data_IF_024919640222
#
_entry.id   IF_024919640222
#
_cell.length_a   1.000
_cell.length_b   1.000
_cell.length_c   1.000
_cell.angle_alpha   90.00
_cell.angle_beta   90.00
_cell.angle_gamma   90.00
#
_symmetry.space_group_name_H-M   'P 1'
#
loop_
_entity.id
_entity.type
_entity.pdbx_description
1 polymer ?
#
# COMPACT_ATOMS: atom_id res chain seq x y z
N UNK A 1 -0.35 -31.88 9.09
CA UNK A 1 -1.27 -30.86 8.00
C UNK A 1 -1.08 -29.71 7.60
N UNK A 2 -0.18 -29.18 6.77
CA UNK A 2 -0.26 -27.89 6.28
C UNK A 2 -1.42 -27.85 5.39
N UNK A 3 -1.60 -26.35 5.09
CA UNK A 3 -2.91 -26.12 4.46
C UNK A 3 -1.62 -25.57 3.30
N UNK A 4 -1.77 -25.93 1.85
CA UNK A 4 -1.08 -25.65 1.04
C UNK A 4 -1.37 -24.39 0.84
N UNK A 5 -2.39 -23.81 0.84
CA UNK A 5 -3.29 -22.54 -0.03
C UNK A 5 -3.17 -20.88 0.52
N UNK A 6 -2.33 -20.79 1.65
CA UNK A 6 -1.85 -19.76 2.58
C UNK A 6 -0.78 -19.22 1.81
N UNK A 7 -0.68 -17.65 1.38
CA UNK A 7 0.69 -17.31 0.98
C UNK A 7 1.46 -16.75 2.17
N UNK A 8 2.92 -17.27 2.40
CA UNK A 8 3.81 -16.53 3.27
C UNK A 8 3.74 -15.12 3.77
N UNK A 9 3.68 -14.89 5.26
CA UNK A 9 3.40 -13.51 5.23
C UNK A 9 4.43 -13.39 5.98
N UNK A 10 5.44 -12.07 5.93
CA UNK A 10 6.08 -11.56 6.52
C UNK A 10 6.02 -9.99 7.28
N UNK A 11 6.57 -10.16 8.01
CA UNK A 11 6.40 -8.24 8.50
C UNK A 11 7.47 -7.93 8.77
N UNK A 12 7.63 -6.66 8.37
CA UNK A 12 8.68 -5.93 8.77
C UNK A 12 8.56 -4.26 9.78
N UNK A 13 9.64 -4.25 10.73
CA UNK A 13 9.09 -2.89 11.47
C UNK A 13 9.83 -1.73 10.41
N UNK A 14 8.86 -0.31 9.72
CA UNK A 14 9.46 0.54 8.89
C UNK A 14 10.05 2.11 9.47
N UNK A 15 9.26 1.99 10.85
CA UNK A 15 9.58 2.72 12.11
C UNK A 15 9.31 2.51 13.13
N UNK A 16 9.97 3.10 14.38
CA UNK A 16 9.68 2.91 15.66
C UNK A 16 10.04 4.52 16.18
N UNK A 17 9.23 4.68 16.44
CA UNK A 17 9.00 5.53 17.79
C UNK A 17 9.11 5.68 19.46
N UNK A 18 9.76 6.53 20.17
CA UNK A 18 9.91 5.84 21.52
C UNK A 18 8.72 6.69 21.98
N UNK A 19 8.54 6.08 23.63
CA UNK A 19 7.41 6.91 24.42
C UNK A 19 7.12 8.59 24.23
N UNK A 20 8.05 8.73 24.09
CA UNK A 20 8.07 10.73 24.23
C UNK A 20 7.66 11.40 22.75
N UNK A 21 8.44 10.79 22.12
CA UNK A 21 8.08 10.93 20.65
C UNK A 21 6.49 11.02 20.12
N UNK A 22 5.55 9.62 20.96
CA UNK A 22 4.79 9.43 21.19
C UNK A 22 3.53 9.62 22.05
N UNK A 23 3.99 10.25 23.03
CA UNK A 23 3.46 11.63 23.71
C UNK A 23 3.16 12.68 23.24
N UNK A 24 3.73 12.91 22.18
CA UNK A 24 4.02 14.39 21.50
C UNK A 24 3.29 14.38 19.88
N UNK A 25 2.52 13.26 19.91
CA UNK A 25 1.58 13.07 18.66
C UNK A 25 0.59 14.07 18.95
N UNK A 26 0.19 14.62 17.67
CA UNK A 26 -0.99 15.79 17.68
C UNK A 26 -2.05 15.04 16.99
N UNK A 27 -3.31 15.28 18.09
CA UNK A 27 -4.56 15.03 16.99
C UNK A 27 -4.29 15.33 15.44
N UNK A 28 -4.66 14.23 14.83
CA UNK A 28 -4.97 14.80 13.37
C UNK A 28 -3.77 14.52 12.75
N UNK A 29 -3.11 15.21 11.67
CA UNK A 29 -1.84 14.71 10.52
C UNK A 29 -0.45 14.82 11.93
N UNK A 30 0.30 13.93 11.75
CA UNK A 30 1.81 13.95 12.15
C UNK A 30 2.96 13.25 10.97
N UNK A 31 3.86 14.42 10.57
CA UNK A 31 5.04 13.58 9.76
C UNK A 31 6.42 13.41 10.24
N UNK A 32 6.71 11.77 10.19
CA UNK A 32 7.94 11.54 10.86
C UNK A 32 8.35 10.43 9.98
N UNK A 33 9.41 11.25 10.20
CA UNK A 33 11.17 10.65 9.31
C UNK A 33 11.29 9.17 10.16
N UNK A 34 11.35 8.21 9.53
CA UNK A 34 12.53 6.99 9.91
C UNK A 34 13.58 7.74 9.53
N UNK A 35 14.67 7.06 10.63
CA UNK A 35 16.15 7.64 10.92
C UNK A 35 16.80 5.86 10.02
N UNK A 36 15.84 5.10 9.91
CA UNK A 36 16.76 3.80 9.65
C UNK A 36 16.45 3.77 8.04
N UNK A 37 15.45 3.83 7.18
CA UNK A 37 15.19 4.39 5.89
C UNK A 37 15.08 5.52 5.32
N UNK A 38 15.05 6.51 6.04
CA UNK A 38 15.18 7.44 5.74
C UNK A 38 13.75 8.19 5.18
N UNK A 39 12.58 7.57 4.73
CA UNK A 39 11.54 7.61 4.15
C UNK A 39 10.69 8.24 5.37
N UNK A 40 9.51 8.92 5.17
CA UNK A 40 8.50 10.10 5.52
C UNK A 40 7.31 9.27 5.68
N UNK A 41 6.77 8.99 6.78
CA UNK A 41 5.53 8.36 7.87
C UNK A 41 4.85 9.34 7.68
N UNK A 42 3.53 9.35 7.40
CA UNK A 42 1.89 9.69 8.15
C UNK A 42 1.46 8.81 9.28
N UNK A 43 1.01 9.69 10.21
CA UNK A 43 0.61 9.08 11.58
C UNK A 43 -0.60 10.26 11.66
N UNK A 44 -1.83 9.35 11.49
CA UNK A 44 -3.39 10.17 11.68
C UNK A 44 -3.73 9.45 13.06
N UNK A 45 -4.15 10.80 14.07
CA UNK A 45 -4.00 10.62 15.74
C UNK A 45 -5.89 10.91 15.68
N UNK A 46 -6.78 10.23 15.68
CA UNK A 46 -8.15 11.02 15.74
C UNK A 46 -8.62 11.13 17.21
N UNK A 47 -9.68 11.67 17.42
CA UNK A 47 -9.79 12.63 18.84
C UNK A 47 -10.04 11.26 19.77
N UNK A 48 -10.07 9.92 19.36
CA UNK A 48 -10.58 9.20 20.19
C UNK A 48 -9.02 8.18 20.80
N UNK A 49 -7.95 8.46 19.95
CA UNK A 49 -7.17 8.47 20.11
C UNK A 49 -6.13 7.14 19.12
N UNK A 50 -7.39 7.00 18.46
CA UNK A 50 -7.13 5.21 17.13
C UNK A 50 -6.06 5.96 16.56
N UNK A 51 -5.14 5.07 15.98
CA UNK A 51 -4.30 5.23 15.15
C UNK A 51 -4.08 4.79 13.88
N UNK A 52 -3.48 5.35 12.72
CA UNK A 52 -3.51 5.02 11.63
C UNK A 52 -2.12 5.78 10.74
N UNK A 53 -1.61 4.84 9.73
CA UNK A 53 -0.65 4.81 9.36
C UNK A 53 -0.26 4.56 7.69
N UNK A 54 0.62 5.71 6.98
CA UNK A 54 0.67 5.36 6.06
C UNK A 54 2.14 5.92 4.78
N UNK A 55 2.79 5.05 4.16
CA UNK A 55 3.79 5.72 3.87
C UNK A 55 3.52 7.64 2.87
N UNK A 56 4.41 8.07 3.48
CA UNK A 56 4.26 9.94 2.83
C UNK A 56 4.73 9.71 1.44
N UNK A 57 3.71 8.84 0.65
CA UNK A 57 4.75 8.98 -0.81
C UNK A 57 3.35 8.79 -1.55
N UNK A 58 3.17 9.80 -2.49
CA UNK A 58 1.87 10.01 -3.31
C UNK A 58 1.76 8.51 -4.66
N UNK A 59 0.88 7.62 -4.34
CA UNK A 59 0.96 6.15 -5.40
C UNK A 59 0.49 6.83 -6.94
N UNK A 60 0.18 8.20 -7.11
CA UNK A 60 -0.41 8.88 -8.49
C UNK A 60 1.29 8.80 -9.24
N UNK A 61 2.40 9.65 -8.92
CA UNK A 61 3.50 9.50 -8.79
C UNK A 61 4.93 9.85 -8.09
N UNK A 62 4.50 9.36 -6.92
CA UNK A 62 5.68 9.73 -5.94
C UNK A 62 5.81 10.96 -5.47
N UNK A 63 5.16 11.80 -5.06
CA UNK A 63 5.02 13.38 -4.71
C UNK A 63 4.65 12.87 -3.02
N UNK A 64 5.38 13.74 -2.21
CA UNK A 64 5.15 13.95 -1.14
C UNK A 64 4.02 14.87 -0.57
N UNK A 65 3.17 14.22 0.43
CA UNK A 65 2.25 15.07 0.85
C UNK A 65 2.58 15.81 2.30
N UNK A 66 1.76 17.09 2.47
CA UNK A 66 1.60 17.98 3.06
C UNK A 66 0.32 18.09 3.44
N UNK A 67 0.03 19.03 4.66
CA UNK A 67 -1.19 19.33 5.11
C UNK A 67 -1.50 20.17 3.88
N UNK A 68 -3.01 19.70 3.95
CA UNK A 68 -3.50 20.70 2.85
C UNK A 68 -4.37 21.40 3.57
N UNK A 69 -4.44 23.40 3.15
CA UNK A 69 -4.75 24.49 3.65
C UNK A 69 -6.29 24.81 3.77
N UNK A 70 -6.83 23.93 3.01
CA UNK A 70 -8.40 23.98 2.77
C UNK A 70 -9.24 23.04 3.67
N UNK A 71 -7.89 22.11 4.26
CA UNK A 71 -8.75 20.69 5.04
C UNK A 71 -9.03 21.62 6.38
N UNK A 72 -10.25 21.50 7.08
CA UNK A 72 -11.18 22.11 8.03
C UNK A 72 -11.00 21.56 8.99
N UNK A 73 -10.98 20.35 8.56
CA UNK A 73 -11.41 18.56 9.75
C UNK A 73 -10.10 17.66 9.89
N UNK A 74 -8.82 18.31 9.70
CA UNK A 74 -7.37 17.99 9.87
C UNK A 74 -7.51 16.48 9.50
N UNK A 75 -7.96 15.96 8.49
CA UNK A 75 -7.55 14.75 7.88
C UNK A 75 -7.30 14.81 6.88
N UNK A 76 -7.31 15.98 6.00
CA UNK A 76 -6.71 15.86 4.13
C UNK A 76 -5.80 16.48 4.52
N UNK A 77 -4.47 15.33 3.40
CA UNK A 77 -3.12 15.78 2.91
C UNK A 77 -2.96 15.93 1.43
N UNK A 78 -2.49 16.87 0.95
CA UNK A 78 -2.22 17.35 -0.73
C UNK A 78 -0.88 17.43 -1.09
N UNK A 79 -0.91 16.27 -2.08
CA UNK A 79 -0.19 15.80 -3.20
C UNK A 79 0.74 17.27 -3.64
N UNK A 80 2.80 17.61 -2.77
CA UNK A 80 3.34 18.45 -3.66
C UNK A 80 3.11 18.57 -4.97
N UNK A 81 3.36 17.17 -6.05
CA UNK A 81 3.42 17.73 -7.76
C UNK A 81 2.15 17.74 -8.15
N UNK A 82 0.98 16.69 -7.76
CA UNK A 82 -0.34 16.97 -8.66
C UNK A 82 -1.85 17.30 -7.99
N UNK A 83 -1.13 17.87 -6.43
CA UNK A 83 -2.29 18.67 -5.59
C UNK A 83 -3.34 17.59 -5.77
N UNK A 84 -3.06 15.96 -5.97
CA UNK A 84 -4.28 15.10 -5.31
C UNK A 84 -4.32 15.16 -3.53
N UNK A 85 -5.33 14.54 -2.95
CA UNK A 85 -5.73 14.93 -1.68
C UNK A 85 -6.18 13.44 -1.53
N UNK A 86 -5.68 13.24 -0.17
CA UNK A 86 -5.79 11.88 0.69
C UNK A 86 -6.43 12.37 1.89
N UNK A 87 -7.56 11.62 1.86
CA UNK A 87 -7.79 11.66 3.18
C UNK A 87 -7.17 10.43 4.03
N UNK A 88 -6.62 10.57 5.21
CA UNK A 88 -5.74 10.05 5.96
C UNK A 88 -6.59 9.32 6.98
N UNK A 89 -7.78 9.29 7.54
CA UNK A 89 -8.65 8.71 8.34
C UNK A 89 -9.17 7.18 7.17
N UNK A 90 -9.43 7.65 5.89
CA UNK A 90 -9.92 6.31 5.59
C UNK A 90 -8.67 5.63 4.15
N UNK A 91 -7.65 6.56 4.34
CA UNK A 91 -6.60 6.17 3.22
C UNK A 91 -7.46 6.07 1.95
N UNK A 92 -8.26 6.98 1.35
CA UNK A 92 -8.63 7.19 0.11
C UNK A 92 -8.73 8.11 -0.45
N UNK A 93 -7.55 8.15 -1.41
CA UNK A 93 -7.90 9.70 -2.45
C UNK A 93 -9.76 10.22 -2.94
N UNK A 94 -9.64 11.55 -2.50
CA UNK A 94 -10.87 12.47 -2.33
C UNK A 94 -10.68 13.19 -3.57
N UNK A 95 -9.77 13.39 -3.67
CA UNK A 95 -9.09 14.44 -5.38
C UNK A 95 -8.37 13.62 -5.93
N UNK A 96 -8.46 13.44 -7.36
CA UNK A 96 -9.40 12.76 -7.05
C UNK A 96 -10.40 11.32 -6.98
N UNK A 97 -12.04 11.63 -6.63
CA UNK A 97 -12.28 10.63 -5.83
C UNK A 97 -12.29 9.28 -6.45
N UNK A 98 -12.38 7.96 -5.86
CA UNK A 98 -12.53 6.78 -6.50
C UNK A 98 -11.50 6.46 -7.33
N UNK A 99 -10.19 7.07 -6.86
CA UNK A 99 -8.69 6.84 -7.63
C UNK A 99 -8.18 5.65 -6.91
N UNK A 100 -7.15 5.73 -6.20
CA UNK A 100 -6.31 4.89 -5.29
C UNK A 100 -6.64 4.49 -3.57
N UNK A 101 -6.18 3.98 -2.74
CA UNK A 101 -5.69 3.90 -1.49
C UNK A 101 -4.27 3.84 -1.09
N UNK A 102 -4.16 4.29 -0.10
CA UNK A 102 -2.67 4.07 0.20
C UNK A 102 -2.75 2.79 0.91
N UNK A 103 -1.68 2.10 1.04
CA UNK A 103 -1.50 1.07 2.08
C UNK A 103 -1.31 1.20 3.26
N UNK A 104 -2.02 0.65 4.27
CA UNK A 104 -2.24 1.10 5.94
C UNK A 104 -1.28 0.21 6.65
N UNK A 105 -0.15 1.12 7.52
CA UNK A 105 0.41 0.16 8.06
C UNK A 105 0.03 -0.20 9.19
N UNK A 106 0.33 -1.46 9.70
CA UNK A 106 0.12 -1.80 11.07
C UNK A 106 0.46 -1.10 12.42
N UNK A 107 0.04 -0.76 13.43
CA UNK A 107 0.15 0.23 14.60
C UNK A 107 0.45 -0.61 15.90
N UNK A 108 1.59 -1.09 15.60
CA UNK A 108 1.62 -1.64 17.01
C UNK A 108 2.35 -0.88 18.25
N UNK A 109 1.39 -0.81 19.66
CA UNK A 109 2.09 0.01 20.90
C UNK A 109 3.04 -1.12 20.83
N UNK A 110 4.14 -0.40 21.69
CA UNK A 110 5.50 -1.27 22.42
C UNK A 110 5.11 -1.60 24.43
N UNK A 111 5.23 -2.25 25.17
CA UNK A 111 4.98 -2.39 26.48
C UNK A 111 5.31 -1.23 27.22
N UNK A 112 6.56 -0.73 26.46
CA UNK A 112 7.27 0.73 27.36
C UNK A 112 6.30 2.21 26.77
N UNK A 113 5.40 2.09 25.84
CA UNK A 113 4.46 2.71 25.41
C UNK A 113 4.94 3.39 24.31
N UNK A 114 5.94 2.89 23.89
CA UNK A 114 6.34 3.59 22.23
C UNK A 114 5.33 2.90 21.22
N UNK A 115 5.85 3.29 19.48
CA UNK A 115 4.93 3.01 18.78
C UNK A 115 5.69 1.90 17.34
N UNK A 116 5.32 0.92 17.06
CA UNK A 116 6.07 0.92 15.99
C UNK A 116 5.37 0.54 14.61
N UNK A 117 5.41 0.91 13.13
CA UNK A 117 4.80 0.41 12.02
C UNK A 117 5.39 -0.62 11.35
N UNK A 118 4.17 -1.61 11.16
CA UNK A 118 4.50 -2.69 10.63
C UNK A 118 4.02 -2.79 9.28
N UNK A 119 4.71 -2.81 8.03
CA UNK A 119 4.78 -3.23 6.70
C UNK A 119 4.01 -4.82 7.08
N UNK A 120 3.28 -5.10 6.78
CA UNK A 120 2.49 -6.60 5.96
C UNK A 120 2.83 -6.99 4.73
N UNK A 121 4.04 -7.72 4.37
CA UNK A 121 4.34 -7.72 3.34
C UNK A 121 3.81 -9.77 3.04
N UNK A 122 2.55 -9.69 2.21
CA UNK A 122 2.05 -11.17 1.29
C UNK A 122 2.64 -11.46 0.64
N UNK A 123 3.69 -12.39 0.59
CA UNK A 123 3.84 -13.05 -0.85
C UNK A 123 3.15 -13.75 -1.81
N UNK A 124 2.94 -13.11 -2.62
CA UNK A 124 2.01 -13.20 -3.75
C UNK A 124 2.71 -14.49 -4.16
N UNK A 125 1.64 -15.72 -3.74
CA UNK A 125 1.74 -16.92 -4.52
C UNK A 125 2.03 -17.17 -6.30
N UNK A 126 1.77 -16.44 -6.52
CA UNK A 126 1.88 -16.58 -8.12
C UNK A 126 3.28 -16.12 -8.72
N UNK A 127 3.88 -15.04 -7.64
CA UNK A 127 5.39 -14.51 -7.95
C UNK A 127 6.34 -15.79 -7.36
N UNK A 128 5.74 -16.44 -6.15
CA UNK A 128 6.55 -17.41 -5.07
C UNK A 128 7.46 -19.15 -6.44
N UNK A 129 6.64 -19.05 -7.17
CA UNK A 129 6.71 -20.01 -8.07
C UNK A 129 6.40 -20.31 -9.46
N UNK A 130 7.08 -19.07 -9.89
CA UNK A 130 6.66 -18.96 -11.35
C UNK A 130 6.49 -20.29 -12.03
N UNK A 131 5.95 -20.52 -13.09
CA UNK A 131 5.54 -22.23 -13.89
C UNK A 131 6.14 -21.67 -15.30
N UNK A 132 7.01 -22.55 -15.65
CA UNK A 132 7.32 -22.61 -16.82
C UNK A 132 6.32 -22.49 -17.95
N UNK A 133 6.69 -20.94 -18.89
CA UNK A 133 6.15 -21.23 -20.23
C UNK A 133 5.83 -22.31 -21.14
N UNK A 134 4.39 -22.62 -21.16
CA UNK A 134 3.93 -23.64 -21.26
C UNK A 134 3.45 -23.20 -22.87
N UNK A 135 3.91 -24.39 -23.91
CA UNK A 135 3.48 -23.88 -25.55
C UNK A 135 1.95 -24.57 -25.71
N UNK A 136 1.54 -23.36 -26.47
CA UNK A 136 0.12 -23.17 -26.13
C UNK A 136 -0.90 -24.40 -27.51
N UNK A 137 -1.81 -25.00 -26.92
CA UNK A 137 -2.33 -26.16 -27.68
C UNK A 137 -3.06 -25.56 -28.76
N UNK A 138 -3.78 -26.08 -29.70
CA UNK A 138 -4.73 -25.89 -30.79
C UNK A 138 -5.71 -25.26 -30.31
N UNK A 139 -6.43 -24.24 -30.38
CA UNK A 139 -7.59 -23.46 -29.71
C UNK A 139 -7.80 -22.41 -28.48
N UNK A 140 -5.94 -22.69 -27.94
CA UNK A 140 -5.52 -21.70 -27.16
C UNK A 140 -5.00 -20.21 -27.53
N UNK A 141 -5.55 -19.24 -26.96
CA UNK A 141 -4.77 -17.96 -27.51
C UNK A 141 -3.99 -17.08 -26.59
N UNK A 142 -3.31 -16.41 -26.86
CA UNK A 142 -2.84 -15.51 -25.91
C UNK A 142 -3.80 -14.11 -26.15
N UNK A 143 -3.79 -13.89 -24.63
CA UNK A 143 -4.80 -12.17 -24.22
C UNK A 143 -3.79 -11.18 -23.85
N UNK A 144 -3.72 -10.01 -24.70
CA UNK A 144 -2.28 -8.94 -24.00
C UNK A 144 -3.20 -8.44 -23.50
N UNK A 145 -2.75 -8.13 -22.35
CA UNK A 145 -3.50 -7.17 -20.90
C UNK A 145 -2.17 -6.09 -21.02
N UNK A 146 -3.34 -5.06 -20.41
CA UNK A 146 -3.01 -3.89 -21.14
C UNK A 146 -2.99 -2.78 -20.01
N UNK A 147 -2.27 -3.10 -18.54
CA UNK A 147 -2.10 -2.13 -17.69
C UNK A 147 -1.76 -1.08 -18.34
N UNK A 148 -2.48 -0.28 -17.48
CA UNK A 148 -2.41 1.52 -17.47
C UNK A 148 -0.95 2.15 -16.99
N UNK A 149 -0.47 2.92 -17.15
CA UNK A 149 0.91 3.40 -16.39
C UNK A 149 0.12 4.05 -15.43
N UNK A 150 0.90 3.52 -14.49
CA UNK A 150 0.69 3.79 -13.05
C UNK A 150 -0.22 3.06 -11.57
N UNK A 151 -0.08 1.66 -12.03
CA UNK A 151 -0.62 0.35 -11.27
C UNK A 151 0.36 -0.44 -10.77
N UNK A 152 1.67 -0.11 -11.02
CA UNK A 152 2.39 -1.14 -10.96
C UNK A 152 3.61 -0.31 -10.27
N UNK A 153 4.42 -1.14 -9.07
CA UNK A 153 5.53 -0.97 -8.87
C UNK A 153 6.97 -1.55 -10.10
N UNK A 154 7.79 -0.93 -9.82
CA UNK A 154 8.80 -0.97 -10.61
C UNK A 154 9.34 -2.55 -10.58
N UNK A 155 8.34 -3.65 -10.88
CA UNK A 155 9.23 -4.80 -11.05
C UNK A 155 7.89 -6.07 -11.82
N UNK A 156 7.08 -5.49 -12.40
CA UNK A 156 6.37 -5.78 -13.16
C UNK A 156 6.68 -5.83 -14.84
N UNK A 157 7.42 -5.21 -15.24
CA UNK A 157 8.01 -5.83 -16.68
C UNK A 157 7.98 -6.39 -17.27
N UNK A 158 6.65 -7.32 -17.94
CA UNK A 158 6.72 -8.77 -18.77
C UNK A 158 6.47 -9.95 -18.00
N UNK A 159 5.46 -9.68 -17.42
CA UNK A 159 4.30 -10.85 -17.19
C UNK A 159 3.34 -11.14 -18.19
N UNK A 160 3.35 -11.72 -19.21
CA UNK A 160 2.31 -12.41 -20.27
C UNK A 160 1.69 -13.72 -19.97
N UNK A 161 0.90 -13.39 -19.33
CA UNK A 161 -0.27 -14.18 -18.81
C UNK A 161 -0.99 -14.92 -19.59
N UNK A 162 -0.97 -16.62 -19.96
CA UNK A 162 -1.71 -17.37 -20.85
C UNK A 162 -3.21 -17.58 -20.40
N UNK A 163 -4.29 -17.69 -21.05
CA UNK A 163 -5.78 -18.35 -20.51
C UNK A 163 -5.87 -19.26 -21.48
N UNK A 164 -6.17 -20.65 -20.86
CA UNK A 164 -7.63 -21.56 -21.85
C UNK A 164 -8.57 -21.32 -21.97
N UNK A 165 -9.15 -20.93 -22.92
CA UNK A 165 -11.10 -20.56 -23.06
C UNK A 165 -11.40 -21.76 -23.74
N UNK A 166 -12.35 -22.84 -23.00
CA UNK A 166 -13.12 -23.70 -23.94
C UNK A 166 -14.07 -22.90 -23.50
N UNK A 167 -15.22 -23.30 -24.94
CA UNK A 167 -16.31 -23.13 -24.82
C UNK A 167 -17.49 -22.99 -23.31
N UNK A 168 -17.61 -21.45 -23.24
CA UNK A 168 -18.42 -21.01 -22.11
C UNK A 168 -17.57 -20.65 -20.57
N UNK A 169 -16.11 -21.17 -20.23
CA UNK A 169 -15.62 -21.01 -18.96
C UNK A 169 -14.15 -20.60 -19.47
N UNK A 170 -13.80 -19.14 -18.78
CA UNK A 170 -12.34 -18.83 -18.76
C UNK A 170 -11.41 -19.76 -17.42
N UNK A 171 -10.81 -20.38 -17.47
CA UNK A 171 -9.90 -21.30 -16.44
C UNK A 171 -8.18 -20.75 -16.57
N UNK A 172 -7.48 -19.84 -15.80
CA UNK A 172 -6.63 -19.22 -15.70
C UNK A 172 -5.39 -20.36 -14.97
N UNK A 173 -4.57 -20.68 -16.19
CA UNK A 173 -3.59 -21.44 -15.56
C UNK A 173 -2.87 -21.05 -14.59
#
# INVERSE_FOLDING_TARGET
>A
MHDPGQPARHSRTVLSLDPEVVGSLKDGINFKKSTDDGMWYIIYKDQQGELKACKNQCKHQGGLFIKDIEDLDGRTVRCTKHYWKLNVSTMCYVNPPESFTQDEFEVVMTDEGGLKLVEVIVHDPWLAEPRDLQKLQEGEMTVPWFCQPGVMDNHLDKLQTTFICHHNFCVEQ
#
